data_IF_626926741927
#
_entry.id   IF_626926741927
#
_cell.length_a   1.000
_cell.length_b   1.000
_cell.length_c   1.000
_cell.angle_alpha   90.00
_cell.angle_beta   90.00
_cell.angle_gamma   90.00
#
_symmetry.space_group_name_H-M   'P 1'
#
loop_
_entity.id
_entity.type
_entity.pdbx_description
1 polymer ?
#
# COMPACT_ATOMS: atom_id res chain seq x y z
N UNK A 1 70.80 41.80 -1.55
CA UNK A 1 69.01 41.88 -2.01
C UNK A 1 68.47 43.35 -1.46
N UNK A 2 68.47 44.55 -2.02
CA UNK A 2 67.71 45.77 -0.96
C UNK A 2 66.43 45.51 -0.94
N UNK A 3 65.80 46.35 -0.17
CA UNK A 3 64.25 45.97 0.43
C UNK A 3 63.47 46.39 -0.58
N UNK A 4 63.39 46.67 -1.38
CA UNK A 4 63.17 47.35 -3.29
C UNK A 4 62.53 46.49 -3.98
N UNK A 5 63.83 45.37 -3.79
CA UNK A 5 63.75 43.88 -4.74
C UNK A 5 63.05 42.63 -3.84
N UNK A 6 62.78 42.51 -2.66
CA UNK A 6 62.11 42.14 -1.70
C UNK A 6 60.50 42.29 -2.18
N UNK A 7 60.20 43.45 -1.85
CA UNK A 7 58.78 44.05 -2.59
C UNK A 7 58.30 43.52 -4.04
N UNK A 8 59.33 44.27 -4.69
CA UNK A 8 58.81 44.00 -6.31
C UNK A 8 58.75 42.69 -6.67
N UNK A 9 59.25 41.31 -6.20
CA UNK A 9 59.27 40.31 -6.03
C UNK A 9 58.10 39.66 -5.62
N UNK A 10 57.38 40.37 -4.10
CA UNK A 10 56.27 39.84 -3.33
C UNK A 10 54.78 40.24 -4.31
N UNK A 11 54.87 41.60 -5.07
CA UNK A 11 53.78 41.61 -5.66
C UNK A 11 53.98 41.14 -7.31
N UNK A 12 54.96 40.42 -7.62
CA UNK A 12 54.92 39.09 -8.89
C UNK A 12 54.47 38.29 -8.17
N UNK A 13 54.39 37.61 -7.03
CA UNK A 13 53.87 36.50 -6.47
C UNK A 13 52.03 36.62 -6.35
N UNK A 14 51.88 37.72 -5.60
CA UNK A 14 51.15 38.45 -5.63
C UNK A 14 49.96 37.89 -6.77
N UNK A 15 50.51 38.75 -7.69
CA UNK A 15 49.70 38.78 -8.67
C UNK A 15 49.54 37.94 -9.79
N UNK A 16 50.42 36.87 -9.28
CA UNK A 16 50.50 35.47 -10.10
C UNK A 16 49.74 34.17 -9.17
N UNK A 17 49.31 34.56 -7.76
CA UNK A 17 48.30 33.71 -7.62
C UNK A 17 47.20 34.18 -7.56
N UNK A 18 46.67 35.84 -7.87
CA UNK A 18 45.58 36.12 -8.14
C UNK A 18 44.89 36.06 -9.35
N UNK A 19 46.04 36.00 -10.68
CA UNK A 19 46.17 35.21 -11.57
C UNK A 19 45.51 33.55 -11.86
N UNK A 20 45.91 33.07 -11.01
CA UNK A 20 45.73 31.53 -10.20
C UNK A 20 44.42 31.14 -10.30
N UNK A 21 43.87 32.20 -9.41
CA UNK A 21 42.49 32.15 -8.36
C UNK A 21 41.69 32.74 -9.69
N UNK A 22 42.09 33.37 -10.24
CA UNK A 22 40.69 34.16 -11.79
C UNK A 22 40.53 32.80 -12.51
N UNK A 23 41.41 31.76 -13.13
CA UNK A 23 41.43 31.09 -14.31
C UNK A 23 40.95 30.12 -13.05
N UNK A 24 40.98 29.57 -11.95
CA UNK A 24 40.52 28.45 -11.35
C UNK A 24 39.13 28.14 -11.54
N UNK A 25 38.60 30.02 -10.82
CA UNK A 25 37.23 30.41 -11.45
C UNK A 25 36.46 30.29 -12.39
N UNK A 26 37.03 30.67 -13.30
CA UNK A 26 36.79 30.53 -14.97
C UNK A 26 36.39 29.07 -15.06
N UNK A 27 37.44 28.57 -14.95
CA UNK A 27 37.67 26.76 -15.22
C UNK A 27 35.55 26.48 -14.46
N UNK A 28 36.32 26.76 -13.07
CA UNK A 28 34.79 26.11 -12.39
C UNK A 28 33.35 26.78 -12.45
N UNK A 29 33.42 27.96 -13.71
CA UNK A 29 32.34 28.27 -14.07
C UNK A 29 31.94 27.72 -15.47
N UNK A 30 33.16 27.34 -16.11
CA UNK A 30 32.84 26.79 -17.42
C UNK A 30 32.28 25.26 -17.40
N UNK A 31 32.94 24.77 -16.49
CA UNK A 31 32.18 23.48 -15.65
C UNK A 31 30.68 23.97 -15.34
N UNK A 32 30.51 24.65 -14.64
CA UNK A 32 29.17 24.24 -14.10
C UNK A 32 27.86 24.80 -15.63
N UNK A 33 28.37 25.70 -15.99
CA UNK A 33 27.45 26.11 -17.36
C UNK A 33 27.38 24.95 -18.03
N UNK A 34 28.90 24.11 -18.41
CA UNK A 34 28.87 22.94 -19.25
C UNK A 34 28.18 21.98 -18.69
N UNK A 35 27.92 21.82 -17.57
CA UNK A 35 27.42 20.39 -16.52
C UNK A 35 26.11 20.81 -16.65
N UNK A 36 25.22 21.88 -16.70
CA UNK A 36 24.14 22.58 -17.07
C UNK A 36 23.53 22.48 -17.90
N UNK A 37 24.23 22.38 -19.22
CA UNK A 37 23.95 22.45 -20.42
C UNK A 37 23.53 20.95 -20.88
N UNK A 38 24.72 20.11 -20.26
CA UNK A 38 24.69 18.65 -20.53
C UNK A 38 23.38 17.99 -19.81
N UNK A 39 23.16 18.47 -18.68
CA UNK A 39 22.01 18.56 -18.18
C UNK A 39 20.39 18.74 -18.76
N UNK A 40 20.22 19.98 -19.37
CA UNK A 40 19.19 20.26 -20.04
C UNK A 40 19.00 19.43 -21.53
N UNK A 41 20.57 19.06 -22.21
CA UNK A 41 20.33 18.18 -23.26
C UNK A 41 19.43 17.03 -22.98
N UNK A 42 20.05 16.59 -21.99
CA UNK A 42 19.68 14.91 -21.32
C UNK A 42 18.48 15.06 -21.11
N UNK A 43 17.87 16.23 -20.33
CA UNK A 43 16.49 16.37 -20.48
C UNK A 43 15.45 16.50 -21.53
N UNK A 44 15.52 17.45 -22.60
CA UNK A 44 15.09 17.35 -23.64
C UNK A 44 15.38 15.95 -24.11
N UNK A 45 16.43 15.72 -24.22
CA UNK A 45 15.92 14.07 -24.62
C UNK A 45 15.69 13.06 -24.50
N UNK A 46 15.24 13.58 -23.19
CA UNK A 46 14.38 11.96 -22.25
C UNK A 46 13.06 12.57 -23.02
N UNK A 47 12.16 14.04 -22.59
CA UNK A 47 11.52 14.70 -22.74
C UNK A 47 10.79 13.95 -24.29
N UNK A 48 11.77 14.45 -25.45
CA UNK A 48 11.05 13.88 -26.92
C UNK A 48 11.15 12.42 -27.31
N UNK A 49 12.19 11.85 -26.63
CA UNK A 49 11.71 9.99 -26.40
C UNK A 49 11.12 9.53 -25.49
N UNK A 50 10.41 10.19 -24.95
CA UNK A 50 9.58 9.55 -23.74
C UNK A 50 9.20 8.18 -24.10
N UNK A 51 8.58 8.27 -25.03
CA UNK A 51 7.79 6.85 -25.57
C UNK A 51 8.86 5.91 -25.47
N UNK A 52 9.83 5.50 -26.05
CA UNK A 52 10.70 5.33 -26.17
C UNK A 52 11.79 4.83 -24.73
N UNK A 53 11.70 5.48 -23.47
CA UNK A 53 11.82 5.45 -22.59
C UNK A 53 10.75 4.47 -21.55
N UNK A 54 9.84 5.00 -22.16
CA UNK A 54 8.84 4.01 -21.49
C UNK A 54 8.98 2.83 -22.05
N UNK A 55 9.03 2.05 -23.14
CA UNK A 55 9.24 0.94 -23.71
C UNK A 55 10.68 0.24 -23.36
N UNK A 56 10.92 1.25 -22.98
CA UNK A 56 12.38 0.35 -22.70
C UNK A 56 12.56 0.14 -21.02
N UNK A 57 11.95 1.08 -20.38
CA UNK A 57 10.86 1.02 -18.69
C UNK A 57 9.94 -0.35 -18.92
N UNK A 58 9.47 -0.99 -19.39
CA UNK A 58 8.40 -2.19 -19.49
C UNK A 58 8.81 -2.48 -19.29
N UNK A 59 9.97 -2.83 -20.50
CA UNK A 59 10.54 -4.54 -21.24
C UNK A 59 11.62 -5.05 -19.91
N UNK A 60 12.52 -3.92 -19.04
CA UNK A 60 13.15 -3.86 -17.79
C UNK A 60 12.32 -4.77 -16.47
N UNK A 61 11.14 -3.76 -16.72
CA UNK A 61 9.96 -3.89 -15.49
C UNK A 61 9.16 -5.38 -15.87
N UNK A 62 9.22 -5.73 -17.09
CA UNK A 62 8.54 -7.00 -17.58
C UNK A 62 9.55 -8.10 -17.25
N UNK A 63 11.16 -8.05 -17.35
CA UNK A 63 11.64 -8.77 -17.40
C UNK A 63 11.71 -9.43 -15.42
N UNK A 64 12.31 -8.24 -15.20
CA UNK A 64 12.26 -8.15 -13.34
C UNK A 64 11.07 -8.52 -12.86
N UNK A 65 9.60 -8.89 -13.07
CA UNK A 65 8.31 -9.38 -12.57
C UNK A 65 8.27 -10.52 -11.92
N UNK A 66 9.06 -11.11 -12.44
CA UNK A 66 9.18 -12.70 -11.86
C UNK A 66 9.92 -12.62 -10.68
N UNK A 67 10.84 -12.12 -10.34
CA UNK A 67 11.95 -11.59 -9.56
C UNK A 67 11.28 -10.92 -8.37
N UNK A 68 10.44 -9.60 -8.67
CA UNK A 68 9.72 -8.32 -7.97
C UNK A 68 8.61 -9.65 -7.28
N UNK A 69 8.02 -10.14 -7.74
CA UNK A 69 6.79 -11.60 -7.21
C UNK A 69 7.83 -12.71 -6.34
N UNK A 70 8.39 -13.07 -6.86
CA UNK A 70 9.44 -13.64 -5.80
C UNK A 70 10.03 -13.39 -4.42
N UNK A 71 10.93 -12.15 -4.71
CA UNK A 71 11.40 -11.05 -3.20
C UNK A 71 9.46 -10.75 -2.63
N UNK A 72 8.76 -10.51 -3.06
CA UNK A 72 7.32 -10.15 -2.24
C UNK A 72 6.59 -11.31 -1.97
N UNK A 73 6.50 -12.74 -2.70
CA UNK A 73 6.43 -13.91 -1.64
C UNK A 73 7.35 -14.20 -0.98
N UNK A 74 8.45 -14.11 -0.97
CA UNK A 74 9.16 -14.19 0.22
C UNK A 74 9.63 -13.53 1.60
N UNK A 75 8.79 -12.64 1.05
CA UNK A 75 8.82 -11.46 2.47
C UNK A 75 7.62 -11.89 3.03
N UNK A 76 6.20 -12.48 2.36
CA UNK A 76 5.08 -13.12 3.25
C UNK A 76 5.11 -14.58 3.95
N UNK A 77 5.96 -15.10 2.78
CA UNK A 77 6.28 -16.73 3.03
C UNK A 77 7.98 -16.85 4.26
N UNK A 78 7.81 -15.70 4.63
CA UNK A 78 9.35 -15.60 5.85
C UNK A 78 8.94 -15.87 7.34
N UNK A 79 7.27 -14.98 7.44
CA UNK A 79 6.69 -16.02 9.03
C UNK A 79 6.59 -16.92 9.22
N UNK A 80 6.05 -17.88 8.14
CA UNK A 80 5.39 -19.26 8.02
C UNK A 80 6.90 -20.26 8.17
N UNK A 81 7.71 -20.01 7.51
CA UNK A 81 9.15 -20.27 7.47
C UNK A 81 9.78 -20.50 9.28
N UNK A 82 9.88 -19.00 9.35
CA UNK A 82 10.38 -18.82 11.09
C UNK A 82 9.83 -19.48 11.57
N UNK A 83 8.25 -19.51 11.55
CA UNK A 83 7.52 -20.70 12.80
C UNK A 83 7.42 -21.87 12.52
N UNK A 84 7.69 -22.62 11.49
CA UNK A 84 8.54 -23.64 10.29
C UNK A 84 9.63 -24.06 11.62
N UNK A 85 10.73 -23.23 11.18
CA UNK A 85 12.06 -23.71 11.73
C UNK A 85 12.06 -23.49 13.03
N UNK A 86 11.50 -22.69 14.14
CA UNK A 86 11.14 -23.02 15.49
C UNK A 86 11.24 -24.25 15.93
N UNK A 87 10.12 -25.11 15.04
CA UNK A 87 9.78 -26.72 15.78
C UNK A 87 10.77 -27.33 14.74
N UNK A 88 11.12 -27.93 13.44
CA UNK A 88 12.01 -28.22 13.50
C UNK A 88 13.30 -28.33 13.50
N UNK A 89 13.87 -26.76 13.98
CA UNK A 89 15.17 -26.98 14.53
C UNK A 89 16.05 -27.73 15.84
N UNK A 90 14.89 -27.61 17.30
CA UNK A 90 15.10 -28.12 17.82
C UNK A 90 14.67 -29.58 17.97
N UNK A 91 14.01 -30.41 17.00
CA UNK A 91 13.70 -31.57 16.91
C UNK A 91 14.79 -32.29 16.07
N UNK A 92 15.50 -31.82 14.74
CA UNK A 92 16.53 -32.18 14.15
C UNK A 92 18.11 -32.07 15.18
N UNK A 93 18.42 -30.80 16.21
CA UNK A 93 19.46 -30.98 16.73
C UNK A 93 19.80 -32.13 17.97
N UNK A 94 18.65 -32.55 17.90
CA UNK A 94 18.74 -33.67 18.87
C UNK A 94 19.13 -35.48 18.10
N UNK A 95 18.46 -35.02 16.90
CA UNK A 95 19.01 -36.29 15.72
C UNK A 95 20.18 -36.11 15.48
N UNK A 96 20.57 -35.20 15.07
CA UNK A 96 21.98 -34.92 14.02
C UNK A 96 23.10 -34.39 15.07
N UNK A 97 24.26 -34.90 14.35
CA UNK A 97 25.70 -34.89 15.51
C UNK A 97 25.74 -33.13 14.94
N UNK A 98 25.76 -32.50 13.83
CA UNK A 98 26.51 -31.55 13.49
C UNK A 98 25.59 -30.63 13.66
N UNK A 99 25.25 -29.50 14.38
CA UNK A 99 24.72 -28.49 14.50
C UNK A 99 24.56 -27.49 13.58
N UNK A 100 25.11 -27.17 12.67
CA UNK A 100 25.28 -26.63 11.25
C UNK A 100 24.50 -27.42 10.02
N UNK A 101 24.76 -28.29 9.91
CA UNK A 101 23.85 -29.58 9.33
C UNK A 101 22.16 -29.64 9.56
N UNK A 102 22.04 -29.35 10.66
CA UNK A 102 20.68 -29.57 11.49
C UNK A 102 19.95 -28.23 11.03
N UNK A 103 20.79 -27.11 11.25
CA UNK A 103 20.32 -25.40 10.94
C UNK A 103 20.09 -25.95 9.04
N UNK A 104 20.72 -26.65 8.47
CA UNK A 104 20.81 -26.34 7.23
C UNK A 104 19.63 -27.46 6.72
N UNK A 105 19.49 -28.54 7.12
CA UNK A 105 18.05 -28.62 6.69
C UNK A 105 17.12 -28.67 6.98
N UNK A 106 16.85 -28.13 8.78
CA UNK A 106 15.58 -27.48 9.50
C UNK A 106 15.26 -26.33 8.48
N UNK A 107 16.08 -25.37 8.10
CA UNK A 107 15.84 -24.17 6.84
C UNK A 107 15.06 -24.92 5.59
N UNK A 108 16.01 -25.59 5.21
CA UNK A 108 15.02 -26.50 3.86
C UNK A 108 14.02 -26.89 3.53
N UNK A 109 13.63 -27.87 4.72
CA UNK A 109 12.35 -28.38 5.44
C UNK A 109 11.15 -26.98 5.68
N UNK A 110 11.60 -26.66 6.38
CA UNK A 110 10.83 -24.89 6.43
C UNK A 110 10.48 -24.46 4.84
N UNK A 111 11.27 -24.22 4.47
CA UNK A 111 10.81 -23.62 2.99
C UNK A 111 10.29 -23.90 2.26
N UNK A 112 10.95 -25.19 1.96
CA UNK A 112 10.18 -26.50 1.53
C UNK A 112 8.30 -26.13 2.03
N UNK A 113 8.07 -26.72 3.41
CA UNK A 113 6.98 -26.50 4.10
C UNK A 113 6.31 -25.10 3.88
N UNK A 114 6.50 -23.83 3.56
CA UNK A 114 6.08 -22.97 3.21
C UNK A 114 5.56 -22.44 2.11
N UNK A 115 6.44 -23.31 1.66
CA UNK A 115 5.71 -23.25 -0.17
C UNK A 115 4.68 -24.30 -0.32
N UNK A 116 4.71 -25.23 0.15
CA UNK A 116 4.10 -26.08 0.04
C UNK A 116 2.31 -25.86 0.54
N UNK A 117 2.45 -24.75 1.88
CA UNK A 117 1.51 -24.12 2.38
C UNK A 117 0.95 -23.12 1.42
N UNK A 118 1.57 -22.22 0.83
CA UNK A 118 1.16 -21.41 -0.42
C UNK A 118 0.47 -22.22 -1.41
N UNK A 119 0.85 -23.47 -1.92
CA UNK A 119 0.42 -23.95 -2.85
C UNK A 119 -0.68 -24.71 -3.01
N UNK A 120 -1.11 -25.39 -1.64
CA UNK A 120 -2.00 -25.73 -1.00
C UNK A 120 -3.42 -24.97 -0.92
N UNK A 121 -2.82 -23.16 0.25
CA UNK A 121 -3.97 -22.51 -0.15
C UNK A 121 -4.50 -21.92 -1.60
N UNK A 122 -3.04 -21.83 -2.52
CA UNK A 122 -3.80 -21.20 -3.88
C UNK A 122 -4.80 -22.52 -4.35
N UNK A 123 -4.53 -23.92 -4.24
CA UNK A 123 -5.13 -24.72 -4.97
C UNK A 123 -6.75 -24.84 -4.08
N UNK A 124 -6.78 -24.63 -3.13
CA UNK A 124 -7.74 -24.42 -1.83
C UNK A 124 -8.74 -23.33 -2.33
N UNK A 125 -8.20 -21.92 -2.77
CA UNK A 125 -8.70 -20.89 -3.41
C UNK A 125 -9.01 -20.95 -4.98
N UNK A 126 -8.76 -21.61 -5.65
CA UNK A 126 -8.75 -22.27 -7.46
C UNK A 126 -10.04 -23.32 -7.17
N UNK A 127 -9.69 -24.06 -6.00
CA UNK A 127 -10.75 -25.28 -6.39
C UNK A 127 -12.11 -25.04 -5.55
N UNK A 128 -12.38 -23.45 -4.45
CA UNK A 128 -13.37 -22.85 -4.07
C UNK A 128 -13.77 -22.35 -5.24
N UNK A 129 -13.37 -21.22 -5.64
CA UNK A 129 -14.08 -19.97 -6.48
C UNK A 129 -14.06 -20.56 -7.60
N UNK A 130 -13.37 -21.60 -9.10
CA UNK A 130 -13.82 -21.91 -10.39
C UNK A 130 -14.93 -22.43 -9.75
N UNK A 131 -15.38 -23.61 -9.45
CA UNK A 131 -16.75 -23.93 -9.74
C UNK A 131 -17.53 -23.46 -9.50
N UNK A 132 -17.46 -22.51 -8.25
CA UNK A 132 -18.79 -21.58 -7.77
C UNK A 132 -19.03 -20.53 -9.05
N UNK A 133 -17.97 -19.82 -9.35
CA UNK A 133 -18.08 -18.68 -10.13
C UNK A 133 -18.59 -19.52 -11.54
N UNK A 134 -18.22 -20.52 -12.04
CA UNK A 134 -18.61 -21.48 -13.06
C UNK A 134 -20.71 -21.94 -12.87
N UNK A 135 -20.57 -22.23 -11.77
CA UNK A 135 -22.23 -22.73 -11.55
C UNK A 135 -23.35 -21.12 -11.20
N UNK A 136 -22.71 -20.05 -10.48
CA UNK A 136 -23.53 -19.04 -10.46
C UNK A 136 -23.58 -18.52 -12.14
N UNK A 137 -22.25 -18.06 -12.78
CA UNK A 137 -22.67 -17.59 -14.20
C UNK A 137 -23.82 -18.73 -15.04
N UNK A 138 -23.15 -19.98 -14.98
CA UNK A 138 -24.73 -21.05 -15.64
C UNK A 138 -26.27 -20.56 -14.97
N UNK A 139 -25.91 -20.57 -13.98
CA UNK A 139 -27.60 -20.88 -13.06
C UNK A 139 -28.09 -18.83 -13.35
N UNK A 140 -27.15 -18.16 -13.34
CA UNK A 140 -27.50 -16.86 -13.75
C UNK A 140 -28.10 -16.87 -15.32
N UNK A 141 -27.08 -17.50 -16.06
CA UNK A 141 -27.99 -17.62 -17.46
C UNK A 141 -29.11 -17.99 -17.56
N UNK A 142 -29.20 -19.36 -17.20
CA UNK A 142 -30.46 -19.53 -16.84
C UNK A 142 -31.75 -19.16 -16.17
N UNK A 143 -31.17 -18.91 -15.44
CA UNK A 143 -32.20 -17.91 -14.59
C UNK A 143 -33.00 -16.82 -14.82
N UNK A 144 -32.30 -16.20 -15.79
CA UNK A 144 -32.33 -14.57 -15.69
C UNK A 144 -33.71 -14.86 -17.26
N UNK A 145 -33.98 -15.56 -17.82
CA UNK A 145 -35.18 -15.47 -18.44
C UNK A 145 -36.38 -15.72 -17.62
N UNK A 146 -36.53 -16.78 -16.74
CA UNK A 146 -37.33 -16.98 -15.99
C UNK A 146 -37.59 -15.66 -14.59
N UNK A 147 -36.73 -15.01 -14.02
CA UNK A 147 -36.91 -13.98 -12.88
C UNK A 147 -37.31 -13.17 -13.87
N UNK A 148 -37.23 -12.78 -14.73
CA UNK A 148 -37.59 -11.04 -15.55
C UNK A 148 -38.97 -11.75 -16.02
N UNK A 149 -39.28 -12.88 -16.20
CA UNK A 149 -40.87 -13.19 -16.87
C UNK A 149 -41.44 -12.78 -15.68
N UNK A 150 -40.49 -13.48 -14.28
CA UNK A 150 -41.73 -13.45 -12.77
C UNK A 150 -41.94 -12.19 -12.19
N UNK A 151 -41.24 -11.10 -12.76
CA UNK A 151 -41.17 -9.81 -12.15
C UNK A 151 -42.10 -9.16 -13.09
N UNK A 152 -42.10 -9.27 -14.39
CA UNK A 152 -42.88 -8.69 -15.23
C UNK A 152 -44.01 -9.08 -15.12
N UNK A 153 -44.57 -10.39 -14.82
CA UNK A 153 -45.70 -11.12 -13.95
C UNK A 153 -46.01 -10.50 -12.70
N UNK A 154 -45.42 -10.36 -11.82
CA UNK A 154 -45.63 -9.39 -10.66
C UNK A 154 -46.43 -8.08 -10.42
N UNK A 155 -45.73 -6.96 -11.64
CA UNK A 155 -45.82 -5.97 -11.95
C UNK A 155 -47.33 -5.97 -12.74
N UNK A 156 -47.62 -6.67 -13.28
CA UNK A 156 -48.57 -6.71 -14.16
C UNK A 156 -50.11 -7.72 -13.16
N UNK A 157 -49.68 -8.28 -12.46
CA UNK A 157 -50.49 -8.83 -11.95
C UNK A 157 -50.94 -8.16 -10.31
N UNK A 158 -50.95 -7.07 -10.44
CA UNK A 158 -51.33 -6.02 -9.70
C UNK A 158 -51.52 -6.08 -8.20
N UNK A 159 -50.09 -7.04 -7.55
CA UNK A 159 -49.94 -7.26 -6.51
C UNK A 159 -49.47 -6.02 -5.59
N UNK A 160 -48.63 -4.85 -6.28
CA UNK A 160 -48.26 -4.05 -6.19
C UNK A 160 -49.31 -2.64 -6.44
N UNK A 161 -50.07 -3.00 -7.28
CA UNK A 161 -51.38 -1.74 -7.42
C UNK A 161 -52.20 -1.42 -6.60
N UNK A 162 -51.99 -1.47 -4.78
CA UNK A 162 -52.44 -0.93 -4.36
C UNK A 162 -51.78 0.75 -3.90
N UNK A 163 -50.85 0.92 -4.62
CA UNK A 163 -50.14 1.97 -4.40
C UNK A 163 -50.66 3.62 -5.43
N UNK A 164 -51.34 2.97 -6.42
CA UNK A 164 -51.35 4.00 -7.57
C UNK A 164 -50.12 4.53 -8.28
N UNK A 165 -49.52 4.08 -8.35
CA UNK A 165 -48.02 4.05 -9.53
C UNK A 165 -47.59 3.18 -10.09
N UNK A 166 -48.55 3.15 -11.14
CA UNK A 166 -48.76 1.39 -11.32
C UNK A 166 -47.85 1.39 -13.25
N UNK A 167 -48.25 2.57 -13.51
CA UNK A 167 -47.73 2.81 -15.38
C UNK A 167 -46.55 3.53 -15.32
N UNK A 168 -45.84 4.36 -14.68
CA UNK A 168 -44.92 4.94 -14.79
C UNK A 168 -43.61 3.70 -13.77
N UNK A 169 -43.97 3.24 -12.89
CA UNK A 169 -42.81 2.19 -12.71
C UNK A 169 -43.13 0.70 -13.41
N UNK A 170 -44.10 0.86 -14.32
CA UNK A 170 -43.98 -0.95 -15.03
C UNK A 170 -43.49 -0.32 -16.32
N UNK A 171 -43.43 0.74 -17.18
CA UNK A 171 -42.80 1.22 -18.01
C UNK A 171 -40.98 1.50 -18.04
N UNK A 172 -40.61 1.78 -16.57
CA UNK A 172 -39.13 2.21 -16.06
C UNK A 172 -38.86 0.42 -15.65
N UNK A 173 -39.30 -0.47 -15.71
CA UNK A 173 -39.05 -2.18 -15.11
C UNK A 173 -39.04 -2.47 -16.57
N UNK A 174 -40.10 -2.45 -17.70
CA UNK A 174 -40.12 -3.11 -18.76
C UNK A 174 -38.76 -1.94 -19.52
N UNK A 175 -38.38 -1.11 -19.61
CA UNK A 175 -37.52 -0.35 -20.26
C UNK A 175 -35.84 -0.93 -19.38
N UNK A 176 -35.69 -1.14 -18.04
CA UNK A 176 -34.49 -2.23 -17.34
C UNK A 176 -34.28 -3.45 -17.90
N UNK A 177 -35.58 -4.03 -18.02
CA UNK A 177 -35.66 -5.13 -18.51
C UNK A 177 -35.26 -5.23 -19.83
N UNK A 178 -35.00 -4.62 -20.84
CA UNK A 178 -34.60 -4.78 -22.49
C UNK A 178 -33.18 -4.01 -22.28
N UNK A 179 -33.20 -3.38 -21.06
CA UNK A 179 -31.60 -3.00 -21.38
C UNK A 179 -30.97 -3.81 -20.66
N UNK A 180 -31.23 -4.89 -19.89
CA UNK A 180 -30.57 -5.74 -19.01
C UNK A 180 -30.37 -7.31 -20.06
N UNK A 181 -31.46 -7.43 -20.68
CA UNK A 181 -32.05 -8.96 -21.69
C UNK A 181 -30.82 -8.14 -22.97
N UNK A 182 -30.75 -7.04 -23.58
CA UNK A 182 -29.87 -6.39 -24.49
C UNK A 182 -28.42 -6.46 -24.14
N UNK A 183 -28.21 -5.63 -22.90
CA UNK A 183 -26.96 -5.69 -22.49
C UNK A 183 -26.28 -7.75 -22.08
N UNK A 184 -27.12 -8.53 -21.39
CA UNK A 184 -26.56 -9.66 -21.51
C UNK A 184 -26.49 -10.75 -22.87
N UNK A 185 -27.32 -10.05 -23.60
CA UNK A 185 -27.45 -11.24 -24.91
C UNK A 185 -26.63 -10.17 -26.01
N UNK A 186 -26.36 -8.82 -25.79
CA UNK A 186 -25.61 -8.22 -26.91
C UNK A 186 -23.94 -8.19 -26.67
N UNK A 187 -23.87 -7.30 -25.42
CA UNK A 187 -22.88 -7.28 -24.77
C UNK A 187 -21.99 -8.44 -24.32
N UNK A 188 -22.84 -8.81 -23.27
CA UNK A 188 -22.22 -10.01 -22.14
C UNK A 188 -21.39 -11.12 -23.01
N UNK A 189 -23.10 -11.94 -23.53
CA UNK A 189 -22.71 -12.90 -24.24
C UNK A 189 -21.39 -13.31 -24.82
N UNK A 190 -21.48 -12.24 -25.82
CA UNK A 190 -20.42 -12.05 -27.33
C UNK A 190 -18.99 -11.94 -26.59
N UNK A 191 -18.94 -11.39 -25.42
CA UNK A 191 -17.75 -10.73 -24.72
C UNK A 191 -17.52 -12.43 -23.82
N UNK A 192 -18.07 -12.54 -22.80
CA UNK A 192 -18.11 -13.77 -22.83
C UNK A 192 -17.37 -15.33 -23.59
N UNK A 193 -18.08 -15.27 -24.83
CA UNK A 193 -17.25 -16.04 -25.92
C UNK A 193 -16.03 -15.40 -26.90
N UNK A 194 -15.63 -14.40 -26.90
CA UNK A 194 -14.50 -13.87 -27.17
C UNK A 194 -13.37 -14.00 -25.84
N UNK A 195 -13.85 -13.89 -24.64
CA UNK A 195 -13.10 -14.15 -23.40
C UNK A 195 -13.09 -15.56 -23.78
N UNK A 196 -13.90 -16.58 -24.25
CA UNK A 196 -13.61 -18.12 -24.25
C UNK A 196 -12.84 -18.37 -25.36
N UNK A 197 -12.69 -17.87 -26.89
CA UNK A 197 -11.98 -17.85 -27.46
C UNK A 197 -9.99 -16.94 -27.29
N UNK A 198 -10.17 -16.22 -26.13
CA UNK A 198 -9.31 -15.57 -26.02
C UNK A 198 -8.12 -16.54 -25.06
N UNK A 199 -9.32 -17.30 -24.47
CA UNK A 199 -8.65 -18.39 -23.67
C UNK A 199 -8.06 -19.59 -24.63
N UNK A 200 -8.38 -19.68 -26.25
CA UNK A 200 -7.10 -20.55 -26.94
C UNK A 200 -6.13 -19.84 -27.32
N UNK A 201 -6.16 -18.66 -27.22
CA UNK A 201 -4.96 -17.36 -27.65
C UNK A 201 -4.18 -17.16 -26.06
N UNK A 202 -4.85 -17.27 -25.29
CA UNK A 202 -4.10 -17.47 -23.79
C UNK A 202 -3.50 -18.57 -23.39
N UNK A 203 -2.87 -19.78 -24.19
CA UNK A 203 -2.10 -20.39 -23.51
C UNK A 203 -1.12 -20.01 -23.81
N UNK A 204 -0.48 -19.13 -24.71
CA UNK A 204 0.97 -18.59 -24.36
C UNK A 204 1.36 -17.71 -23.24
N UNK A 205 -0.45 -16.95 -22.98
CA UNK A 205 -0.02 -16.03 -21.61
C UNK A 205 0.16 -17.31 -20.76
N UNK A 206 -0.63 -18.36 -20.39
CA UNK A 206 -0.98 -18.99 -19.45
C UNK A 206 0.51 -19.64 -19.35
N UNK A 207 1.41 -20.40 -20.34
CA UNK A 207 2.38 -20.41 -20.10
C UNK A 207 3.57 -19.74 -19.11
N UNK A 208 3.50 -18.69 -19.97
CA UNK A 208 4.32 -17.39 -19.61
C UNK A 208 3.96 -17.22 -18.22
N UNK A 209 2.75 -16.75 -17.51
CA UNK A 209 2.03 -17.09 -16.22
C UNK A 209 2.84 -17.71 -15.58
N UNK A 210 2.59 -19.16 -15.88
CA UNK A 210 3.40 -20.32 -15.54
C UNK A 210 4.64 -20.33 -15.36
N UNK A 211 5.52 -20.06 -16.17
CA UNK A 211 7.08 -20.17 -16.04
C UNK A 211 7.64 -18.63 -15.30
N UNK A 212 6.74 -17.40 -14.69
CA UNK A 212 6.53 -16.59 -14.32
C UNK A 212 6.27 -16.97 -12.23
N UNK A 213 5.71 -17.66 -12.26
CA UNK A 213 5.35 -18.05 -11.67
C UNK A 213 6.50 -19.40 -11.20
N UNK A 214 6.62 -20.04 -11.66
CA UNK A 214 7.85 -21.19 -11.26
C UNK A 214 9.12 -20.42 -11.04
N UNK A 215 9.59 -19.19 -12.26
CA UNK A 215 10.90 -18.38 -11.73
C UNK A 215 10.51 -17.53 -10.31
N UNK A 216 9.33 -17.24 -9.98
CA UNK A 216 9.35 -16.56 -8.49
C UNK A 216 9.49 -17.40 -7.60
N UNK A 217 8.75 -19.14 -7.54
CA UNK A 217 9.02 -19.98 -6.54
C UNK A 217 10.49 -20.00 -6.48
N UNK A 218 11.89 -20.77 -7.45
CA UNK A 218 13.12 -20.39 -7.71
C UNK A 218 13.25 -19.20 -6.21
N UNK A 219 13.13 -18.18 -7.00
CA UNK A 219 13.61 -16.46 -6.17
C UNK A 219 13.33 -16.92 -4.72
N UNK A 220 12.25 -17.47 -4.45
CA UNK A 220 11.70 -17.47 -2.71
C UNK A 220 12.47 -18.64 -2.30
N UNK A 221 12.92 -19.71 -3.14
CA UNK A 221 13.84 -20.51 -2.54
C UNK A 221 15.26 -19.86 -2.47
N UNK A 222 15.77 -19.10 -3.10
CA UNK A 222 17.11 -18.65 -3.00
C UNK A 222 16.86 -17.70 -2.40
N UNK A 223 16.10 -16.98 -2.24
CA UNK A 223 16.09 -15.60 -1.07
C UNK A 223 15.98 -15.78 0.53
N UNK A 224 14.81 -16.93 0.54
CA UNK A 224 14.72 -17.45 1.92
C UNK A 224 15.91 -17.89 2.68
N UNK A 225 17.04 -18.77 1.88
CA UNK A 225 17.88 -19.60 2.12
C UNK A 225 19.53 -18.57 2.08
N UNK A 226 19.59 -17.85 1.40
CA UNK A 226 20.42 -16.67 1.97
C UNK A 226 19.85 -15.49 2.25
N UNK A 227 19.09 -15.19 3.04
CA UNK A 227 18.38 -13.66 3.17
C UNK A 227 19.28 -13.36 4.66
N UNK A 228 19.71 -14.08 5.61
CA UNK A 228 20.74 -13.30 6.42
C UNK A 228 22.31 -12.71 5.92
N UNK A 229 22.57 -13.87 4.73
CA UNK A 229 23.70 -13.26 3.78
C UNK A 229 23.35 -11.52 2.99
N UNK A 230 22.03 -11.89 2.60
CA UNK A 230 21.95 -10.99 1.88
C UNK A 230 21.63 -9.24 2.60
N UNK A 231 20.94 -9.30 3.81
CA UNK A 231 20.73 -8.61 5.14
C UNK A 231 22.38 -8.02 5.38
N UNK A 232 23.25 -9.20 5.58
CA UNK A 232 24.65 -8.89 5.88
C UNK A 232 25.16 -7.66 5.04
N UNK A 233 25.38 -8.42 4.15
CA UNK A 233 25.87 -7.70 2.72
C UNK A 233 24.88 -6.13 2.80
N UNK A 234 23.55 -6.22 2.65
CA UNK A 234 23.17 -4.91 2.30
C UNK A 234 23.68 -3.74 3.62
N UNK A 235 23.70 -4.28 4.46
CA UNK A 235 24.67 -3.78 6.15
C UNK A 235 25.65 -3.14 5.98
N UNK A 236 26.74 -4.30 4.83
CA UNK A 236 28.18 -3.85 4.44
C UNK A 236 27.85 -2.60 3.96
N UNK A 237 27.23 -2.99 2.92
CA UNK A 237 27.34 -1.61 1.73
C UNK A 237 26.89 -0.28 2.18
N UNK A 238 25.83 -0.11 3.33
CA UNK A 238 25.29 1.02 3.97
C UNK A 238 26.51 1.29 4.83
N UNK A 239 27.32 0.65 5.48
CA UNK A 239 28.34 1.08 6.04
C UNK A 239 29.59 1.55 5.54
N UNK A 240 29.85 0.90 4.40
CA UNK A 240 30.45 1.05 2.55
C UNK A 240 30.40 2.95 2.39
N UNK A 241 29.22 3.14 2.34
CA UNK A 241 28.90 4.41 1.61
C UNK A 241 29.01 5.34 2.64
N UNK A 242 28.40 4.88 4.09
CA UNK A 242 27.63 6.45 5.12
C UNK A 242 28.79 6.20 6.58
N UNK A 243 28.71 6.88 7.05
CA UNK A 243 29.60 7.05 8.24
C UNK A 243 28.85 6.14 9.18
N UNK A 244 29.24 5.68 9.97
CA UNK A 244 28.45 4.76 11.22
C UNK A 244 27.16 5.08 11.52
N UNK A 245 27.42 6.97 12.29
CA UNK A 245 26.45 7.77 12.65
C UNK A 245 25.19 7.65 11.53
N UNK A 246 25.53 7.56 10.64
CA UNK A 246 24.57 7.92 9.37
C UNK A 246 23.74 6.34 9.11
N UNK A 247 24.48 5.71 8.89
CA UNK A 247 25.01 4.18 8.61
C UNK A 247 23.40 3.14 9.63
N UNK A 248 23.97 3.75 10.71
CA UNK A 248 22.85 3.37 12.18
C UNK A 248 21.72 3.79 11.82
N UNK A 249 21.43 5.21 11.73
CA UNK A 249 20.10 6.12 11.22
C UNK A 249 19.32 4.89 10.18
N UNK A 250 20.02 4.78 8.94
CA UNK A 250 19.55 4.00 8.19
C UNK A 250 19.16 2.26 8.51
N UNK A 251 20.41 2.02 9.12
CA UNK A 251 20.13 0.44 9.30
C UNK A 251 18.47 0.32 10.25
N UNK A 252 18.06 1.47 11.58
CA UNK A 252 17.24 1.58 12.05
C UNK A 252 16.03 1.88 11.21
N UNK A 253 15.95 2.80 10.24
CA UNK A 253 14.89 2.90 9.71
C UNK A 253 14.44 1.51 8.92
N UNK A 254 15.36 0.85 8.23
CA UNK A 254 15.25 -0.55 7.48
C UNK A 254 14.58 -1.07 8.78
N UNK A 255 14.99 -1.59 9.81
CA UNK A 255 14.16 -2.08 10.67
C UNK A 255 12.85 -1.72 11.28
N UNK A 256 12.61 -0.41 10.86
CA UNK A 256 11.59 -0.16 11.31
C UNK A 256 10.49 -0.32 10.34
N UNK A 257 11.22 0.16 9.25
CA UNK A 257 10.15 -0.64 7.80
C UNK A 257 9.67 -1.90 7.64
N UNK A 258 10.72 -3.21 8.15
CA UNK A 258 10.22 -4.10 8.38
C UNK A 258 9.39 -4.96 9.36
N UNK A 259 9.48 -3.92 10.74
CA UNK A 259 8.15 -3.85 11.57
C UNK A 259 6.88 -3.25 11.10
N UNK A 260 6.86 -2.34 10.47
CA UNK A 260 5.72 -1.91 9.87
C UNK A 260 4.81 -2.23 8.59
N UNK A 261 6.14 -3.26 7.46
CA UNK A 261 5.18 -3.80 6.98
C UNK A 261 4.76 -5.30 7.09
N UNK A 262 5.81 -5.76 8.15
CA UNK A 262 5.46 -7.22 8.15
C UNK A 262 4.13 -7.19 9.24
N UNK A 263 4.19 -6.00 10.45
CA UNK A 263 2.85 -5.89 11.09
C UNK A 263 1.42 -5.61 10.32
N UNK A 264 1.59 -5.26 9.42
CA UNK A 264 0.60 -4.44 8.44
C UNK A 264 -0.35 -5.87 7.28
N UNK A 265 0.82 -6.18 6.50
CA UNK A 265 0.92 -6.96 5.77
C UNK A 265 0.19 -8.29 5.83
N UNK A 266 1.12 -9.03 7.15
CA UNK A 266 0.55 -10.04 8.12
C UNK A 266 -1.01 -10.08 8.70
N UNK A 267 -0.98 -8.89 9.66
CA UNK A 267 -2.04 -8.22 10.07
C UNK A 267 -3.34 -8.43 9.19
N UNK A 268 -3.18 -7.78 8.09
CA UNK A 268 -4.69 -8.00 7.09
C UNK A 268 -4.87 -9.16 6.62
N UNK A 269 -4.13 -10.12 6.05
CA UNK A 269 -4.03 -11.47 5.56
C UNK A 269 -4.54 -12.27 6.74
N UNK A 270 -4.46 -12.01 8.08
CA UNK A 270 -4.73 -12.82 9.54
C UNK A 270 -6.48 -12.25 9.16
N UNK A 271 -6.72 -10.94 9.97
CA UNK A 271 -7.87 -10.36 9.63
C UNK A 271 -8.83 -10.51 8.34
N UNK A 272 -8.33 -10.80 6.77
CA UNK A 272 -8.58 -11.25 6.01
C UNK A 272 -9.64 -12.76 6.11
N UNK A 273 -8.83 -13.65 6.54
CA UNK A 273 -8.98 -14.61 6.58
C UNK A 273 -10.04 -14.81 7.77
N UNK A 274 -10.29 -14.22 8.72
CA UNK A 274 -11.37 -14.83 9.73
C UNK A 274 -12.45 -14.31 9.19
N UNK A 275 -12.65 -12.95 8.67
CA UNK A 275 -13.38 -12.40 7.98
C UNK A 275 -14.41 -13.37 6.90
N UNK A 276 -13.47 -13.63 6.35
CA UNK A 276 -13.73 -14.81 5.49
C UNK A 276 -14.62 -15.79 6.07
N UNK A 277 -13.96 -16.48 6.96
CA UNK A 277 -14.74 -17.70 7.68
C UNK A 277 -15.91 -17.19 8.50
N UNK A 278 -16.00 -16.38 9.00
CA UNK A 278 -16.65 -15.03 9.71
C UNK A 278 -18.07 -15.10 8.43
N UNK A 279 -17.76 -14.95 7.46
CA UNK A 279 -18.93 -14.66 6.31
C UNK A 279 -19.16 -16.09 5.82
N UNK A 280 -18.40 -17.06 5.68
CA UNK A 280 -18.75 -18.29 5.47
C UNK A 280 -19.43 -18.81 6.84
N UNK A 281 -19.56 -18.99 7.92
CA UNK A 281 -20.28 -19.31 8.79
C UNK A 281 -21.91 -18.50 8.70
N UNK A 282 -21.85 -17.16 8.50
CA UNK A 282 -22.85 -16.64 8.43
C UNK A 282 -23.75 -16.94 7.11
N UNK A 283 -22.91 -16.96 6.10
CA UNK A 283 -24.30 -17.19 5.21
C UNK A 283 -24.61 -18.54 5.38
N UNK A 284 -23.89 -19.60 5.65
CA UNK A 284 -24.32 -21.03 6.04
C UNK A 284 -25.63 -20.48 6.67
N UNK A 285 -25.25 -19.95 7.75
CA UNK A 285 -26.71 -19.78 8.79
C UNK A 285 -28.04 -19.04 8.32
N UNK A 286 -27.77 -17.86 7.11
CA UNK A 286 -28.95 -17.27 6.61
C UNK A 286 -28.87 -17.68 5.66
N UNK A 287 -28.57 -19.13 4.83
CA UNK A 287 -28.74 -19.51 3.73
C UNK A 287 -28.70 -18.86 2.42
N UNK A 288 -27.75 -18.22 2.42
CA UNK A 288 -27.47 -17.29 1.59
C UNK A 288 -27.16 -18.55 0.21
N UNK A 289 -27.52 -18.19 -1.03
CA UNK A 289 -27.09 -18.85 -1.87
C UNK A 289 -25.50 -18.27 -2.52
N UNK A 290 -24.70 -19.66 -2.87
CA UNK A 290 -23.31 -19.61 -3.06
C UNK A 290 -22.30 -19.47 -2.55
N UNK A 291 -22.51 -19.66 -0.90
CA UNK A 291 -22.30 -19.14 0.08
C UNK A 291 -20.48 -19.28 0.42
N UNK A 292 -19.76 -20.23 -0.48
CA UNK A 292 -18.47 -20.07 -0.13
C UNK A 292 -18.14 -19.13 -1.38
N UNK A 293 -18.43 -18.71 -2.33
CA UNK A 293 -18.37 -17.41 -3.30
C UNK A 293 -18.22 -16.24 -2.76
N UNK A 294 -19.49 -16.13 -2.36
CA UNK A 294 -19.45 -14.79 -1.33
C UNK A 294 -19.00 -14.54 -0.09
N UNK A 295 -18.40 -15.35 0.56
CA UNK A 295 -17.42 -15.82 1.73
C UNK A 295 -15.97 -15.24 1.05
N UNK A 296 -15.60 -16.02 0.22
CA UNK A 296 -13.92 -15.85 -0.54
C UNK A 296 -14.15 -14.39 -1.24
N UNK A 297 -14.99 -13.86 -1.90
CA UNK A 297 -14.79 -12.88 -2.55
C UNK A 297 -14.95 -11.49 -1.06
N UNK A 298 -15.31 -11.47 -0.35
CA UNK A 298 -15.58 -11.05 0.92
C UNK A 298 -14.09 -11.06 1.70
N UNK A 299 -13.61 -11.85 1.54
CA UNK A 299 -12.57 -12.56 2.40
C UNK A 299 -11.15 -12.21 1.68
N UNK A 300 -11.31 -12.26 0.42
CA UNK A 300 -10.16 -11.49 -0.09
C UNK A 300 -9.89 -10.19 -0.32
N UNK A 301 -11.20 -9.72 -0.82
CA UNK A 301 -11.52 -8.50 -0.75
C UNK A 301 -11.19 -7.89 0.70
N UNK A 302 -11.10 -8.05 1.55
CA UNK A 302 -11.12 -7.35 2.94
C UNK A 302 -9.73 -7.26 3.41
N UNK A 303 -8.70 -8.25 2.34
CA UNK A 303 -7.35 -7.05 2.22
C UNK A 303 -6.78 -6.22 1.87
N UNK A 304 -7.68 -5.35 1.20
CA UNK A 304 -7.84 -4.35 0.87
C UNK A 304 -7.99 -3.38 1.86
N UNK A 305 -7.71 -2.16 3.08
CA UNK A 305 -7.98 -1.59 3.72
C UNK A 305 -9.25 -0.12 3.74
N UNK A 306 -10.55 -0.74 3.99
CA UNK A 306 -11.44 0.85 4.16
C UNK A 306 -12.12 0.12 2.70
N UNK A 307 -11.54 -0.12 1.68
CA UNK A 307 -12.48 -0.08 0.02
C UNK A 307 -12.71 -1.68 -0.28
N UNK A 308 -11.95 -2.85 0.61
CA UNK A 308 -12.44 -3.83 -0.04
C UNK A 308 -13.38 -4.70 0.72
N UNK A 309 -14.18 -4.02 1.36
CA UNK A 309 -15.57 -4.29 2.10
C UNK A 309 -16.67 -4.46 1.32
N UNK A 310 -16.19 -3.36 0.31
CA UNK A 310 -17.52 -2.27 -0.44
C UNK A 310 -17.09 -2.95 -1.52
N UNK A 311 -16.02 -3.15 -2.28
CA UNK A 311 -15.34 -3.80 -3.68
C UNK A 311 -15.89 -5.19 -2.91
N UNK A 312 -16.29 -6.68 -2.19
CA UNK A 312 -16.65 -7.54 -2.20
C UNK A 312 -18.16 -7.41 -1.72
N UNK A 313 -18.75 -6.50 -1.50
CA UNK A 313 -19.89 -6.12 -0.98
C UNK A 313 -20.80 -6.48 -2.47
N UNK A 314 -20.63 -5.32 -3.43
CA UNK A 314 -21.14 -5.47 -4.65
C UNK A 314 -21.44 -6.45 -5.45
N UNK A 315 -20.50 -7.09 -5.74
CA UNK A 315 -20.53 -8.42 -6.92
C UNK A 315 -21.31 -9.93 -6.19
N UNK A 316 -21.05 -10.05 -4.48
CA UNK A 316 -21.53 -10.87 -3.96
C UNK A 316 -23.25 -10.44 -3.78
N UNK A 317 -23.51 -8.92 -3.58
CA UNK A 317 -25.05 -8.71 -3.31
C UNK A 317 -25.64 -8.55 -4.82
N UNK A 318 -25.44 -8.67 -6.19
CA UNK A 318 -25.57 -8.86 -7.47
C UNK A 318 -25.76 -10.45 -8.02
N UNK A 319 -24.85 -11.46 -7.13
CA UNK A 319 -24.66 -12.56 -7.20
C UNK A 319 -25.96 -13.25 -6.67
N UNK A 320 -26.03 -13.02 -5.78
CA UNK A 320 -27.41 -12.80 -4.32
C UNK A 320 -28.74 -12.76 -4.88
N UNK A 321 -28.90 -11.08 -5.09
CA UNK A 321 -29.99 -10.56 -5.94
C UNK A 321 -30.59 -11.47 -6.76
N UNK A 322 -30.16 -11.53 -7.78
CA UNK A 322 -30.93 -12.39 -9.35
C UNK A 322 -30.85 -13.61 -8.64
N UNK A 323 -30.70 -14.29 -7.79
CA UNK A 323 -30.92 -15.74 -7.26
C UNK A 323 -32.30 -15.14 -6.04
N UNK A 324 -32.42 -14.67 -5.37
CA UNK A 324 -33.11 -14.18 -4.43
C UNK A 324 -33.08 -12.43 -3.33
N UNK A 325 -34.10 -11.92 -4.25
CA UNK A 325 -34.10 -10.80 -3.54
C UNK A 325 -34.26 -10.54 -2.24
N UNK A 326 -34.84 -11.52 -1.42
CA UNK A 326 -34.95 -11.69 0.00
C UNK A 326 -33.14 -12.23 0.55
N UNK A 327 -33.09 -12.85 0.17
CA UNK A 327 -31.65 -13.12 1.15
C UNK A 327 -30.48 -12.12 0.31
N UNK A 328 -30.50 -11.32 -0.67
CA UNK A 328 -29.57 -10.36 -0.90
C UNK A 328 -29.83 -9.15 0.07
N UNK A 329 -31.09 -8.84 0.74
CA UNK A 329 -31.18 -8.06 1.69
C UNK A 329 -30.43 -8.65 3.28
N UNK A 330 -30.93 -9.79 3.16
CA UNK A 330 -30.22 -10.21 4.27
C UNK A 330 -28.84 -10.70 4.15
N UNK A 331 -28.04 -10.47 3.17
CA UNK A 331 -26.98 -10.37 3.24
C UNK A 331 -26.26 -9.10 3.39
N UNK A 332 -27.02 -8.20 3.05
CA UNK A 332 -27.00 -6.80 2.79
C UNK A 332 -26.82 -5.98 4.25
N UNK A 333 -27.71 -6.65 5.19
CA UNK A 333 -27.51 -6.48 6.21
C UNK A 333 -26.64 -6.78 7.22
N UNK A 334 -25.87 -8.47 6.74
CA UNK A 334 -25.42 -8.92 7.28
C UNK A 334 -23.57 -8.75 7.44
N UNK A 335 -23.84 -8.07 5.92
CA UNK A 335 -22.31 -7.39 5.77
C UNK A 335 -22.05 -6.52 6.56
N UNK A 336 -23.37 -5.30 6.82
CA UNK A 336 -22.97 -4.05 7.09
C UNK A 336 -22.73 -4.35 8.67
N UNK A 337 -23.15 -5.39 9.48
CA UNK A 337 -22.96 -6.16 11.30
C UNK A 337 -21.36 -6.48 10.90
N UNK A 338 -21.20 -7.26 10.03
CA UNK A 338 -20.09 -7.94 9.55
C UNK A 338 -18.52 -6.63 9.46
N UNK A 339 -19.10 -5.47 8.82
CA UNK A 339 -18.09 -4.47 8.50
C UNK A 339 -17.74 -3.79 9.98
N UNK A 340 -18.80 -3.74 11.20
CA UNK A 340 -19.21 -3.17 12.33
C UNK A 340 -18.09 -3.92 13.05
N UNK A 341 -18.42 -5.16 12.93
CA UNK A 341 -17.32 -6.06 13.99
C UNK A 341 -15.87 -5.98 13.34
N UNK A 342 -15.21 -6.45 12.45
CA UNK A 342 -14.24 -5.60 11.80
C UNK A 342 -13.63 -4.62 12.05
N UNK A 343 -14.15 -3.71 12.08
CA UNK A 343 -13.67 -2.21 12.18
C UNK A 343 -13.53 -2.21 13.59
N UNK A 344 -14.49 -2.20 14.29
CA UNK A 344 -14.46 -2.27 16.05
C UNK A 344 -13.87 -2.62 16.62
N UNK A 345 -13.72 -4.38 15.88
CA UNK A 345 -13.31 -5.50 17.55
C UNK A 345 -11.81 -6.31 17.05
N UNK A 346 -12.21 -6.42 15.51
CA UNK A 346 -11.05 -7.44 15.08
C UNK A 346 -10.25 -6.61 14.53
N UNK A 347 -10.19 -5.71 13.52
CA UNK A 347 -8.85 -4.70 13.53
C UNK A 347 -7.63 -3.76 14.01
N UNK A 348 -8.81 -3.40 14.82
CA UNK A 348 -7.84 -2.90 16.00
C UNK A 348 -6.96 -4.03 17.04
N UNK A 349 -7.48 -5.25 16.85
CA UNK A 349 -7.00 -6.57 17.76
C UNK A 349 -6.01 -6.60 16.87
N UNK A 350 -6.23 -7.18 15.68
CA UNK A 350 -5.17 -7.64 14.91
C UNK A 350 -4.08 -6.90 14.25
N UNK A 351 -3.98 -5.65 13.59
CA UNK A 351 -3.47 -4.64 13.50
C UNK A 351 -2.54 -3.86 14.15
N UNK A 352 -3.59 -3.97 15.23
CA UNK A 352 -3.03 -3.01 16.43
C UNK A 352 -3.08 -1.57 16.18
N UNK A 353 -1.55 -0.54 16.87
CA UNK A 353 -0.88 0.55 16.17
C UNK A 353 0.02 0.42 15.29
N UNK A 354 0.18 -0.53 14.45
CA UNK A 354 1.12 -1.30 13.40
C UNK A 354 1.29 -0.24 12.64
N UNK A 355 0.87 0.61 12.02
CA UNK A 355 1.04 2.09 11.25
C UNK A 355 1.55 3.14 12.04
N UNK A 356 0.84 3.21 13.12
CA UNK A 356 0.73 4.72 13.42
C UNK A 356 0.34 5.65 13.10
N UNK A 357 -0.79 5.86 11.89
CA UNK A 357 -1.50 6.69 11.62
C UNK A 357 -2.71 6.70 12.06
N UNK A 358 -2.99 8.17 11.14
CA UNK A 358 -4.66 8.05 11.73
C UNK A 358 -5.39 7.79 11.17
N UNK A 359 -6.67 7.62 10.92
CA UNK A 359 -7.85 6.98 10.37
C UNK A 359 -7.59 7.77 8.88
N UNK A 360 -7.83 9.19 8.65
CA UNK A 360 -7.34 10.25 7.63
C UNK A 360 -5.79 9.53 6.72
N UNK A 361 -5.25 9.74 7.40
CA UNK A 361 -3.95 9.50 6.53
C UNK A 361 -4.04 8.03 6.26
N UNK A 362 -4.68 6.47 6.93
CA UNK A 362 -4.64 5.69 6.16
C UNK A 362 -5.35 6.01 5.10
N UNK A 363 -6.39 6.44 4.85
CA UNK A 363 -7.31 6.66 3.75
C UNK A 363 -6.70 7.91 2.25
N UNK A 364 -6.19 8.65 2.89
CA UNK A 364 -5.46 9.19 1.91
C UNK A 364 -4.22 8.58 1.35
N UNK A 365 -3.39 7.67 1.92
CA UNK A 365 -2.39 6.73 1.34
C UNK A 365 -2.77 5.68 0.40
N UNK A 366 -4.44 5.26 1.04
CA UNK A 366 -4.88 4.23 -0.27
C UNK A 366 -5.09 5.04 -1.42
N UNK A 367 -5.83 5.95 -1.17
CA UNK A 367 -6.39 6.86 -2.35
C UNK A 367 -5.43 7.21 -3.40
N UNK A 368 -4.36 7.59 -2.88
CA UNK A 368 -3.03 8.06 -4.07
C UNK A 368 -2.15 6.84 -4.41
N UNK A 369 -2.05 5.85 -3.18
CA UNK A 369 -1.50 3.97 -4.14
C UNK A 369 -2.36 4.08 -4.63
N UNK A 370 -3.39 3.55 -4.54
CA UNK A 370 -5.28 3.11 -5.77
C UNK A 370 -4.76 4.03 -7.28
N UNK A 371 -4.58 5.42 -7.03
CA UNK A 371 -4.72 6.19 -8.13
C UNK A 371 -3.28 6.11 -8.88
N UNK A 372 -2.33 5.65 -8.02
CA UNK A 372 -0.89 5.50 -8.94
C UNK A 372 -0.49 4.30 -9.40
N UNK A 373 -0.99 3.13 -8.45
CA UNK A 373 -0.29 1.57 -8.33
C UNK A 373 -1.00 0.58 -8.61
N UNK A 374 -2.74 1.09 -8.57
CA UNK A 374 -3.86 0.49 -8.63
C UNK A 374 -3.99 -0.30 -7.53
N UNK A 375 -4.26 -1.72 -7.18
CA UNK A 375 -4.70 -2.77 -6.17
C UNK A 375 -3.25 -2.83 -5.42
N UNK A 376 -2.28 -2.92 -6.45
CA UNK A 376 -0.52 -2.76 -5.30
C UNK A 376 -0.52 -1.81 -4.56
N UNK A 377 -0.73 -0.70 -5.09
CA UNK A 377 -0.90 0.71 -4.30
C UNK A 377 -1.89 0.66 -3.76
N UNK A 378 -2.99 0.35 -3.50
CA UNK A 378 -4.15 0.07 -2.35
C UNK A 378 -3.74 -0.44 -1.21
N UNK A 379 -2.73 -1.86 -1.43
CA UNK A 379 -2.50 -2.62 -0.33
C UNK A 379 -0.92 -2.09 0.50
N UNK A 380 -0.53 -1.91 -0.28
CA UNK A 380 1.04 -1.20 0.30
C UNK A 380 1.17 0.04 0.67
N UNK A 381 0.43 1.21 0.17
CA UNK A 381 0.22 2.46 0.29
C UNK A 381 0.15 2.69 1.42
N UNK A 382 -1.43 2.48 2.46
CA UNK A 382 -0.59 2.06 3.89
C UNK A 382 0.69 2.03 4.72
N UNK A 383 1.36 1.12 4.26
CA UNK A 383 2.74 1.10 5.38
C UNK A 383 3.61 1.44 4.63
N UNK A 384 4.04 2.11 3.35
CA UNK A 384 4.36 3.41 2.07
C UNK A 384 4.41 4.74 3.04
N UNK A 385 3.21 5.16 3.19
CA UNK A 385 2.73 6.24 3.66
C UNK A 385 3.60 6.43 5.46
N UNK A 386 3.03 5.31 6.14
CA UNK A 386 3.41 5.13 7.71
C UNK A 386 5.21 5.27 7.65
N UNK A 387 5.98 4.96 6.94
CA UNK A 387 7.04 5.00 6.67
C UNK A 387 7.41 6.64 6.49
N UNK A 388 6.93 7.08 5.43
CA UNK A 388 7.66 8.52 5.26
C UNK A 388 7.00 9.17 6.41
N UNK A 389 5.65 9.37 6.77
CA UNK A 389 5.36 9.96 7.66
C UNK A 389 6.26 9.80 9.00
N UNK A 390 6.35 8.59 9.54
CA UNK A 390 7.68 8.22 10.61
C UNK A 390 9.18 8.70 10.23
N UNK A 391 9.77 8.95 8.48
CA UNK A 391 10.84 9.30 8.70
C UNK A 391 10.40 11.22 8.51
N UNK A 392 9.47 12.05 8.38
CA UNK A 392 9.53 13.36 8.31
C UNK A 392 8.88 13.15 10.02
N UNK A 393 8.33 13.00 10.59
CA UNK A 393 8.12 13.19 11.85
C UNK A 393 9.72 13.13 13.15
N UNK A 394 10.50 12.21 12.30
CA UNK A 394 11.69 11.81 12.59
C UNK A 394 12.50 13.12 12.67
N UNK A 395 12.97 13.48 11.32
CA UNK A 395 13.53 14.99 10.98
C UNK A 395 13.06 15.76 11.92
N UNK A 396 11.77 16.25 11.53
CA UNK A 396 11.08 17.30 12.45
C UNK A 396 11.06 17.73 13.74
N UNK A 397 11.42 16.19 14.94
CA UNK A 397 11.71 16.23 16.12
C UNK A 397 13.10 16.34 16.18
N UNK A 398 13.67 16.00 15.17
CA UNK A 398 15.68 16.46 15.83
C UNK A 398 15.63 17.58 15.14
N UNK A 399 15.12 17.92 14.10
CA UNK A 399 15.12 19.71 14.01
C UNK A 399 14.56 20.71 15.52
N UNK A 400 13.38 20.18 15.70
CA UNK A 400 12.78 21.06 17.01
C UNK A 400 14.26 20.60 18.15
N UNK A 401 14.35 19.59 18.77
CA UNK A 401 15.22 19.24 19.62
C UNK A 401 16.63 20.42 19.54
N UNK A 402 17.29 20.35 18.43
CA UNK A 402 18.21 21.26 17.82
C UNK A 402 18.20 23.24 18.25
N UNK A 403 16.67 23.16 18.98
CA UNK A 403 15.94 24.17 18.78
C UNK A 403 15.80 24.16 19.92
N UNK A 404 16.25 23.49 21.26
CA UNK A 404 15.39 23.50 22.42
C UNK A 404 14.05 23.67 22.36
N UNK A 405 13.56 23.17 21.65
CA UNK A 405 11.67 23.02 21.57
C UNK A 405 11.04 21.60 21.99
N UNK A 406 9.88 22.20 22.66
CA UNK A 406 9.13 20.31 22.73
C UNK A 406 8.50 19.92 21.98
N UNK A 407 8.48 18.67 21.90
CA UNK A 407 8.16 17.75 20.62
C UNK A 407 6.86 17.27 20.99
N UNK A 408 6.02 17.71 21.70
CA UNK A 408 4.71 17.14 21.69
C UNK A 408 3.76 18.08 21.18
N UNK A 409 3.00 17.84 19.80
CA UNK A 409 2.38 17.80 19.09
C UNK A 409 0.79 19.04 19.69
N UNK A 410 0.47 18.49 20.94
CA UNK A 410 -0.69 18.87 21.52
C UNK A 410 -0.04 20.85 21.61
N UNK A 411 1.07 20.92 22.35
CA UNK A 411 1.31 22.24 22.82
C UNK A 411 1.57 22.81 21.73
N UNK A 412 1.82 22.97 20.42
CA UNK A 412 1.35 23.55 19.30
C UNK A 412 0.12 23.63 18.74
N UNK A 413 -1.37 23.17 19.35
CA UNK A 413 -2.25 23.14 18.61
C UNK A 413 -2.66 25.12 18.42
N UNK A 414 -2.51 25.08 20.23
CA UNK A 414 -2.96 26.43 20.44
C UNK A 414 -1.95 27.85 20.35
N UNK A 415 -0.89 27.29 19.86
CA UNK A 415 0.42 28.34 20.20
C UNK A 415 -0.09 29.57 19.21
N UNK A 416 0.19 30.14 19.65
CA UNK A 416 0.71 31.94 18.97
C UNK A 416 1.56 32.03 18.41
N UNK A 417 2.95 31.38 18.90
CA UNK A 417 4.29 31.95 18.37
C UNK A 417 5.08 31.13 19.49
N UNK A 418 6.71 31.08 19.06
CA UNK A 418 7.60 30.83 20.01
C UNK A 418 8.28 31.92 20.13
N UNK A 419 9.02 32.03 21.86
CA UNK A 419 9.94 32.81 22.72
C UNK A 419 11.05 32.48 21.78
N UNK A 420 11.93 34.01 21.07
CA UNK A 420 13.08 33.16 20.37
C UNK A 420 14.25 32.89 21.41
N UNK A 421 14.20 34.11 22.27
CA UNK A 421 15.29 33.79 23.57
C UNK A 421 15.28 32.66 24.30
N UNK A 422 13.66 32.22 24.53
CA UNK A 422 13.76 30.80 25.99
C UNK A 422 13.00 29.26 25.31
N UNK A 423 12.58 29.56 24.12
CA UNK A 423 12.09 28.74 23.17
C UNK A 423 10.52 27.91 23.49
N UNK A 424 9.95 29.00 24.60
CA UNK A 424 9.10 28.40 25.47
C UNK A 424 7.96 28.95 24.20
N UNK A 425 6.94 27.95 24.40
CA UNK A 425 5.55 28.25 23.90
C UNK A 425 4.60 29.76 24.15
N UNK A 426 4.54 30.28 22.89
CA UNK A 426 3.31 31.69 23.81
C UNK A 426 1.85 30.97 23.00
N UNK A 427 0.89 31.08 23.86
CA UNK A 427 -0.53 30.93 23.32
C UNK A 427 -1.48 32.36 23.20
N UNK A 428 -2.50 31.96 22.19
CA UNK A 428 -3.49 32.99 21.97
C UNK A 428 -3.53 34.28 23.11
N UNK A 429 -4.08 33.03 23.87
CA UNK A 429 -4.21 34.44 25.36
C UNK A 429 -3.86 35.17 25.51
N UNK A 430 -2.19 34.24 25.82
CA UNK A 430 -1.02 35.39 26.24
C UNK A 430 -0.27 36.95 25.54
N UNK A 431 -0.89 36.12 24.44
CA UNK A 431 -0.18 37.59 23.40
C UNK A 431 -1.36 38.59 23.49
N UNK A 432 -2.41 38.81 23.93
CA UNK A 432 -3.27 39.69 24.35
C UNK A 432 -3.44 39.94 25.34
N UNK A 433 -2.45 39.32 26.33
CA UNK A 433 -2.57 39.98 27.60
C UNK A 433 -1.40 40.76 27.81
N UNK A 434 -0.01 40.41 27.16
CA UNK A 434 1.05 40.85 27.27
C UNK A 434 1.08 42.41 26.32
N UNK A 435 0.30 42.53 25.40
CA UNK A 435 -0.09 43.76 24.81
C UNK A 435 -1.34 44.97 25.55
N UNK A 436 -1.65 43.98 26.13
CA UNK A 436 -2.68 45.32 27.00
C UNK A 436 -2.18 45.35 28.40
N UNK A 437 -1.01 44.53 28.60
CA UNK A 437 0.20 45.24 29.91
C UNK A 437 0.99 46.58 29.11
N UNK A 438 1.68 45.78 28.38
CA UNK A 438 1.96 47.30 27.19
C UNK A 438 1.73 48.50 26.95
N UNK A 439 0.52 48.37 26.67
CA UNK A 439 -0.75 49.38 26.65
C UNK A 439 -0.60 50.31 27.52
N UNK A 440 -1.10 49.38 29.11
CA UNK A 440 -1.07 50.38 30.12
C UNK A 440 -0.47 50.93 30.69
N UNK A 441 0.90 49.99 30.62
CA UNK A 441 2.27 50.57 31.15
C UNK A 441 2.79 51.85 30.87
N UNK A 442 2.77 51.75 28.90
CA UNK A 442 3.00 53.37 28.12
C UNK A 442 1.74 54.28 28.18
N UNK A 443 0.51 53.96 28.95
CA UNK A 443 -0.55 55.28 29.43
C UNK A 443 -0.04 55.69 30.79
N UNK A 444 0.59 55.05 31.43
CA UNK A 444 1.40 55.29 32.80
C UNK A 444 2.78 56.19 32.71
N UNK A 445 3.52 55.88 32.10
CA UNK A 445 4.52 57.21 31.62
C UNK A 445 3.95 57.88 31.08
N UNK A 446 3.11 58.57 30.14
CA UNK A 446 2.50 59.40 29.37
C UNK A 446 2.32 60.57 30.46
N UNK A 447 1.22 59.39 31.94
CA UNK A 447 0.72 60.79 32.79
C UNK A 447 1.85 61.30 33.98
N UNK A 448 2.83 60.50 34.00
CA UNK A 448 3.46 61.29 35.04
C UNK A 448 4.72 62.19 34.20
N UNK A 449 4.43 62.13 32.94
CA UNK A 449 5.14 63.32 32.49
C UNK A 449 4.51 64.80 32.54
N UNK A 450 2.88 64.63 32.82
CA UNK A 450 2.06 65.64 32.50
C UNK A 450 1.43 66.24 33.63
N UNK A 451 2.33 66.16 34.94
CA UNK A 451 2.45 66.62 36.17
C UNK A 451 3.81 67.00 36.59
#
# INVERSE_FOLDING_TARGET
MTDVEKQKQMEQIKQSEDGMRQTVLLIKIGLMVFLTFACCTVFFFLVLRYKGVADTWHLITGALQPIIIGLGLAYLLNPVMKFQERHWLPFLKKKMKSEKSAAKVARGLSIAGAILFLLVILVLLIAAIVPSVVSSVTGLVEALPGNVESLIHMVKSGKLGAYGVTDTISDMLTKLTDQVENWATKDLLPQMQQYLLQITSGVITMVKSILNFIIGIIVVVYVLSIKESLVGQSKKIVYAIFKPKHGNIIIEVFHKADEVFGGFIIGKIIDSAIIGVICYFGCLILHIPDTILVAVIIGVTNVIPVFGPFIGAVPSLLLVVIQSPLHALYLLIFIIVLQQVDGNIIGPKILGDSTGLSAFWVMFSILIGGGLFGFLGMLLGVPVFAMIYYIIRRLVNHSIRKKNLTTVTEAYVEAAGVNEATGAIIYYGEKQKKKRTLKDSGKKDETKKNQ
#
